data_IF_084224650306
#
_entry.id   IF_084224650306
#
_cell.length_a   1.000
_cell.length_b   1.000
_cell.length_c   1.000
_cell.angle_alpha   90.00
_cell.angle_beta   90.00
_cell.angle_gamma   90.00
#
_symmetry.space_group_name_H-M   'P 1'
#
loop_
_entity.id
_entity.type
_entity.pdbx_description
1 polymer ?
#
# COMPACT_ATOMS: atom_id res chain seq x y z
N UNK A 1 18.85 -9.97 1.87
CA UNK A 1 18.75 -9.39 0.68
C UNK A 1 20.61 -9.01 0.27
N UNK A 2 21.03 -9.68 -0.60
CA UNK A 2 22.48 -9.32 -1.28
C UNK A 2 22.39 -8.73 -2.49
N UNK A 3 22.54 -7.27 -2.38
CA UNK A 3 22.34 -6.11 -4.13
C UNK A 3 23.91 -6.52 -4.31
N UNK A 4 23.67 -6.83 -6.39
CA UNK A 4 25.19 -6.47 -6.61
C UNK A 4 24.48 -5.10 -7.20
N UNK A 5 25.95 -4.06 -6.70
CA UNK A 5 25.98 -3.07 -7.83
C UNK A 5 26.50 -2.90 -8.74
N UNK A 6 25.79 -2.33 -9.97
CA UNK A 6 26.71 -2.16 -10.95
C UNK A 6 27.19 -0.79 -11.21
N UNK A 7 28.61 -0.33 -11.64
CA UNK A 7 28.67 0.95 -11.64
C UNK A 7 29.17 1.61 -13.44
N UNK A 8 28.93 2.43 -13.47
CA UNK A 8 29.33 3.53 -14.80
C UNK A 8 30.61 4.65 -14.01
N UNK A 9 31.11 4.63 -14.43
CA UNK A 9 32.66 5.64 -14.20
C UNK A 9 33.04 6.05 -12.85
N UNK A 10 32.39 4.72 -12.21
CA UNK A 10 32.96 5.02 -10.56
C UNK A 10 31.83 5.83 -9.94
N UNK A 11 30.33 5.63 -10.61
CA UNK A 11 29.20 6.15 -9.81
C UNK A 11 28.47 4.59 -9.83
N UNK A 12 27.60 4.44 -8.89
CA UNK A 12 26.51 3.15 -8.50
C UNK A 12 25.53 3.91 -9.21
N UNK A 13 25.20 3.07 -10.23
CA UNK A 13 23.74 3.38 -10.85
C UNK A 13 22.94 2.13 -10.92
N UNK A 14 22.62 1.32 -11.22
CA UNK A 14 21.91 -0.23 -11.18
C UNK A 14 22.45 -0.28 -9.61
N UNK A 15 21.20 -1.67 -8.66
CA UNK A 15 21.47 -3.23 -8.62
C UNK A 15 20.43 -3.91 -8.61
N UNK A 16 21.01 -5.47 -8.76
CA UNK A 16 20.40 -6.31 -9.18
C UNK A 16 20.66 -6.79 -7.61
N UNK A 17 19.19 -7.71 -7.77
CA UNK A 17 18.47 -8.02 -6.36
C UNK A 17 17.87 -9.78 -6.73
N UNK A 18 17.77 -10.48 -5.66
CA UNK A 18 16.85 -11.11 -6.08
C UNK A 18 15.32 -10.70 -6.64
N UNK A 19 15.30 -11.83 -7.14
CA UNK A 19 13.19 -10.64 -7.64
C UNK A 19 12.67 -11.14 -6.34
N UNK A 20 12.56 -12.39 -5.81
CA UNK A 20 11.38 -12.73 -4.51
C UNK A 20 12.04 -11.41 -3.26
N UNK A 21 13.46 -10.97 -3.40
CA UNK A 21 13.69 -9.66 -2.67
C UNK A 21 13.05 -8.47 -2.84
N UNK A 22 12.79 -8.36 -4.35
CA UNK A 22 12.01 -6.97 -5.19
C UNK A 22 10.57 -6.85 -4.96
N UNK A 23 9.69 -8.14 -5.03
CA UNK A 23 8.79 -8.29 -4.82
C UNK A 23 8.35 -8.00 -3.57
N UNK A 24 9.03 -8.58 -2.31
CA UNK A 24 8.88 -7.92 -0.75
C UNK A 24 9.42 -6.98 -0.52
N UNK A 25 10.38 -6.18 -1.18
CA UNK A 25 10.61 -4.48 -0.83
C UNK A 25 9.40 -3.65 -1.51
N UNK A 26 8.55 -4.51 -2.43
CA UNK A 26 7.43 -3.99 -3.31
C UNK A 26 6.34 -3.93 -2.15
N UNK A 27 6.06 -4.79 -1.78
CA UNK A 27 5.09 -5.05 -0.73
C UNK A 27 4.98 -4.16 0.49
N UNK A 28 5.92 -4.48 1.29
CA UNK A 28 6.80 -3.70 2.32
C UNK A 28 6.36 -1.98 2.30
N UNK A 29 6.72 -1.77 0.86
CA UNK A 29 6.70 0.08 0.59
C UNK A 29 4.81 0.12 0.46
N UNK A 30 4.47 -0.72 -0.41
CA UNK A 30 2.39 -0.30 -0.24
C UNK A 30 2.04 -0.62 1.12
N UNK A 31 2.28 -1.55 2.17
CA UNK A 31 1.80 -1.79 3.23
C UNK A 31 2.43 -0.60 3.75
N UNK A 32 3.55 0.22 3.74
CA UNK A 32 3.54 1.34 4.43
C UNK A 32 2.74 2.64 3.85
N UNK A 33 2.44 2.54 2.99
CA UNK A 33 1.72 3.88 2.30
C UNK A 33 -0.27 3.31 2.71
N UNK A 34 -0.52 2.46 2.73
CA UNK A 34 -1.70 2.27 3.12
C UNK A 34 -1.84 2.17 4.75
N UNK A 35 -1.06 1.87 5.58
CA UNK A 35 -0.73 2.22 7.06
C UNK A 35 -0.89 3.45 7.00
N UNK A 36 -0.05 4.58 6.52
CA UNK A 36 0.01 6.26 6.16
C UNK A 36 -1.35 6.82 5.97
N UNK A 37 -2.32 6.07 4.86
CA UNK A 37 -3.04 6.18 4.28
C UNK A 37 -4.16 5.70 5.43
N UNK A 38 -4.22 4.90 6.16
CA UNK A 38 -5.14 4.72 7.21
C UNK A 38 -5.16 5.37 8.27
N UNK A 39 -3.45 5.99 8.87
CA UNK A 39 -3.57 6.60 9.61
C UNK A 39 -4.51 8.19 9.52
N UNK A 40 -4.50 8.51 8.27
CA UNK A 40 -4.93 10.27 7.78
C UNK A 40 -6.20 9.71 7.96
N UNK A 41 -6.91 8.85 7.39
CA UNK A 41 -8.11 8.50 7.74
C UNK A 41 -9.00 8.35 9.03
N UNK A 42 -8.10 7.68 10.04
CA UNK A 42 -8.21 7.90 11.15
C UNK A 42 -8.41 9.02 12.15
N UNK A 43 -7.64 9.92 11.57
CA UNK A 43 -7.45 11.09 12.24
C UNK A 43 -8.15 12.21 11.91
N UNK A 44 -9.09 11.93 10.88
CA UNK A 44 -10.38 13.01 10.26
C UNK A 44 -11.42 12.19 11.02
N UNK A 45 -12.27 13.79 11.80
CA UNK A 45 -13.24 13.64 12.61
C UNK A 45 -14.04 13.32 11.66
N UNK A 46 -14.33 13.45 10.51
CA UNK A 46 -15.55 12.61 9.66
C UNK A 46 -15.70 11.48 9.63
N UNK A 47 -14.50 10.81 9.84
CA UNK A 47 -14.36 9.38 9.63
C UNK A 47 -14.62 8.61 11.24
N UNK A 48 -15.22 9.26 11.95
CA UNK A 48 -14.90 8.67 13.39
C UNK A 48 -16.59 7.85 13.66
N UNK A 49 -17.37 8.56 13.13
CA UNK A 49 -19.03 8.43 13.35
C UNK A 49 -18.73 7.13 12.29
N UNK A 50 -18.94 5.68 12.72
CA UNK A 50 -19.09 4.26 11.48
C UNK A 50 -20.37 4.82 11.15
N UNK A 51 -20.54 4.38 9.64
CA UNK A 51 -22.30 3.54 9.34
C UNK A 51 -22.70 2.62 8.79
N UNK A 52 -23.76 2.40 8.87
CA UNK A 52 -24.16 0.74 8.97
C UNK A 52 -24.07 0.37 7.40
N UNK A 53 -23.60 -0.73 7.04
CA UNK A 53 -23.52 -1.46 5.93
C UNK A 53 -24.33 -1.37 4.87
N UNK A 54 -25.93 -1.80 5.15
CA UNK A 54 -26.99 -1.07 4.55
C UNK A 54 -26.91 -0.08 3.56
N UNK A 55 -26.52 0.80 4.53
CA UNK A 55 -26.87 2.41 4.01
C UNK A 55 -25.71 3.01 3.04
N UNK A 56 -24.61 1.98 3.30
CA UNK A 56 -23.19 2.47 2.66
C UNK A 56 -23.74 0.98 1.10
N UNK A 57 -23.90 0.02 0.93
CA UNK A 57 -24.15 -0.69 0.43
C UNK A 57 -25.56 0.05 -0.92
N UNK A 58 -26.77 0.06 -0.32
CA UNK A 58 -27.55 1.55 -1.07
C UNK A 58 -26.80 2.14 -1.97
N UNK A 59 -25.88 2.87 -1.07
CA UNK A 59 -25.39 4.55 -1.57
C UNK A 59 -24.48 4.30 -2.54
N UNK A 60 -24.04 2.70 -2.55
CA UNK A 60 -22.53 2.29 -4.21
C UNK A 60 -23.77 1.78 -4.74
N UNK A 61 -24.74 1.56 -4.53
CA UNK A 61 -25.56 0.63 -5.26
C UNK A 61 -25.53 -1.18 -5.56
N UNK A 62 -24.96 -1.38 -4.53
CA UNK A 62 -24.68 -2.67 -4.23
C UNK A 62 -26.02 -3.43 -3.95
N UNK A 63 -26.46 -4.65 -4.80
CA UNK A 63 -27.19 -5.47 -4.30
C UNK A 63 -26.75 -6.48 -2.80
N UNK A 64 -27.53 -6.74 -1.82
CA UNK A 64 -27.18 -7.75 -0.92
C UNK A 64 -27.39 -9.43 -1.95
N UNK A 65 -26.59 -9.94 -1.35
CA UNK A 65 -26.59 -11.51 -1.76
C UNK A 65 -27.53 -12.05 -0.97
N UNK A 66 -28.79 -12.28 -1.10
CA UNK A 66 -29.48 -12.84 -0.61
C UNK A 66 -29.14 -14.41 -0.14
#
# INVERSE_FOLDING_TARGET
MKAQIIEKHGKKEFAVIPYKDFLRLQEEVEDYHDLRDLRRAKADPKNRQGRSLDLVAATLGLKRKS
#
